data_IF_252161603105
#
_entry.id   IF_252161603105
#
_cell.length_a   1.000
_cell.length_b   1.000
_cell.length_c   1.000
_cell.angle_alpha   90.00
_cell.angle_beta   90.00
_cell.angle_gamma   90.00
#
_symmetry.space_group_name_H-M   'P 1'
#
loop_
_entity.id
_entity.type
_entity.pdbx_description
1 polymer ?
#
# COMPACT_ATOMS: atom_id res chain seq x y z
N UNK A 1 6.38 0.50 -20.24
CA UNK A 1 7.03 -0.58 -19.54
C UNK A 1 6.18 -1.67 -19.96
N UNK A 2 6.41 -2.87 -20.84
CA UNK A 2 5.99 -4.00 -20.59
C UNK A 2 6.12 -5.16 -19.17
N UNK A 3 7.04 -4.60 -18.61
CA UNK A 3 7.77 -5.31 -17.42
C UNK A 3 8.12 -4.35 -16.31
N UNK A 4 7.74 -4.81 -14.90
CA UNK A 4 8.69 -4.21 -14.11
C UNK A 4 10.05 -4.58 -13.54
N UNK A 5 10.94 -3.92 -13.36
CA UNK A 5 12.17 -3.91 -13.25
C UNK A 5 12.64 -4.75 -11.96
N UNK A 6 13.83 -6.24 -12.31
CA UNK A 6 13.84 -7.10 -11.71
C UNK A 6 14.62 -6.65 -10.02
N UNK A 7 14.85 -5.23 -10.11
CA UNK A 7 15.66 -4.54 -8.91
C UNK A 7 14.41 -3.37 -8.39
N UNK A 8 14.01 -3.23 -7.60
CA UNK A 8 13.42 -2.10 -6.85
C UNK A 8 14.14 -0.98 -6.98
N UNK A 9 15.60 -0.67 -6.88
CA UNK A 9 16.48 0.22 -7.04
C UNK A 9 16.35 1.16 -8.08
N UNK A 10 15.68 0.04 -9.24
CA UNK A 10 16.15 0.96 -10.64
C UNK A 10 14.03 1.42 -10.78
N UNK A 11 13.38 1.19 -9.93
CA UNK A 11 11.81 1.89 -9.78
C UNK A 11 11.97 3.03 -9.12
N UNK A 12 12.89 3.49 -8.00
CA UNK A 12 12.92 4.90 -7.69
C UNK A 12 13.81 6.22 -8.36
N UNK A 13 13.00 6.96 -8.31
CA UNK A 13 13.46 8.51 -8.40
C UNK A 13 15.03 8.64 -8.09
N UNK A 14 15.68 9.89 -8.44
CA UNK A 14 17.14 10.04 -7.51
C UNK A 14 16.86 10.09 -5.83
N UNK A 15 15.50 11.05 -5.72
CA UNK A 15 14.95 10.83 -3.80
C UNK A 15 14.95 10.08 -3.63
N UNK A 16 14.49 9.22 -4.22
CA UNK A 16 14.11 7.58 -3.47
C UNK A 16 15.39 7.23 -3.83
N UNK A 17 16.34 6.78 -4.61
CA UNK A 17 17.82 6.48 -4.48
C UNK A 17 18.82 7.02 -3.31
N UNK A 18 18.81 8.15 -2.96
CA UNK A 18 18.98 8.96 -1.93
C UNK A 18 18.54 8.56 -0.62
N UNK A 19 17.28 7.57 -0.35
CA UNK A 19 16.99 7.29 0.71
C UNK A 19 17.51 6.04 1.05
N UNK A 20 17.42 5.25 0.13
CA UNK A 20 18.26 3.93 -0.41
C UNK A 20 19.77 3.80 0.23
N UNK A 21 20.09 4.61 -0.05
CA UNK A 21 21.83 4.87 0.26
C UNK A 21 22.05 5.68 1.26
N UNK A 22 21.15 5.72 1.93
CA UNK A 22 21.33 6.10 3.47
C UNK A 22 21.50 7.90 3.95
N UNK A 23 21.86 8.63 2.18
CA UNK A 23 22.03 9.59 2.00
C UNK A 23 20.83 10.96 1.73
N UNK A 24 19.30 10.32 2.26
CA UNK A 24 18.54 10.93 2.52
C UNK A 24 17.56 10.03 3.29
N UNK A 25 17.83 10.87 4.99
CA UNK A 25 16.96 10.40 6.15
C UNK A 25 15.25 10.34 5.91
N UNK A 26 14.49 9.62 5.67
CA UNK A 26 13.33 9.64 5.90
C UNK A 26 12.61 8.77 6.94
N UNK A 27 11.65 9.20 7.92
CA UNK A 27 10.92 8.05 8.61
C UNK A 27 9.53 7.93 8.83
N UNK A 28 9.03 6.68 8.86
CA UNK A 28 7.80 6.67 9.05
C UNK A 28 7.12 6.74 10.38
N UNK A 29 6.76 7.45 11.26
CA UNK A 29 6.61 7.77 12.53
C UNK A 29 5.93 8.88 12.62
N UNK A 30 4.59 8.64 13.05
CA UNK A 30 3.95 7.08 12.78
C UNK A 30 3.54 7.04 11.64
N UNK A 31 3.65 7.93 10.16
CA UNK A 31 3.24 7.79 8.89
C UNK A 31 4.01 8.79 8.00
N UNK A 32 4.24 7.91 6.81
CA UNK A 32 5.04 8.76 5.97
C UNK A 32 4.00 8.69 4.65
N UNK A 33 3.98 9.97 3.75
CA UNK A 33 3.54 9.54 2.37
C UNK A 33 4.45 10.51 1.70
N UNK A 34 4.98 9.97 0.46
CA UNK A 34 5.93 11.06 -0.47
C UNK A 34 5.66 10.56 -1.68
N UNK A 35 5.44 11.44 -2.47
CA UNK A 35 5.25 11.20 -3.90
C UNK A 35 6.50 11.42 -5.25
N UNK A 36 7.57 12.01 -4.10
CA UNK A 36 8.55 11.94 -5.21
C UNK A 36 9.66 10.92 -5.14
N UNK A 37 9.22 9.92 -4.91
CA UNK A 37 10.47 8.63 -4.30
C UNK A 37 10.28 7.46 -5.34
N UNK A 38 9.58 7.71 -5.85
CA UNK A 38 9.10 6.93 -7.60
C UNK A 38 9.24 7.64 -8.50
N UNK A 39 10.21 7.27 -9.58
CA UNK A 39 10.28 8.34 -11.11
C UNK A 39 8.87 8.07 -12.04
N UNK A 40 8.46 8.86 -11.80
CA UNK A 40 7.05 9.78 -12.50
C UNK A 40 6.85 8.94 -13.27
N UNK A 41 7.80 8.93 -14.78
CA UNK A 41 7.55 7.96 -15.96
C UNK A 41 7.14 6.42 -15.79
N UNK A 42 7.90 5.99 -14.67
CA UNK A 42 7.70 4.44 -14.14
C UNK A 42 6.39 4.11 -13.72
N UNK A 43 6.07 5.35 -12.76
CA UNK A 43 4.87 4.88 -11.84
C UNK A 43 3.79 5.11 -13.09
N UNK A 44 3.57 6.00 -14.07
CA UNK A 44 2.67 6.33 -15.26
C UNK A 44 2.92 5.19 -15.95
N UNK A 45 3.52 4.22 -16.18
CA UNK A 45 3.82 2.72 -16.71
C UNK A 45 3.87 1.90 -16.33
N UNK A 46 3.77 1.79 -14.82
CA UNK A 46 3.29 0.35 -13.63
C UNK A 46 1.88 0.96 -13.57
N UNK A 47 0.82 2.18 -14.10
CA UNK A 47 -0.33 1.89 -13.67
C UNK A 47 -1.17 1.13 -15.16
N UNK A 48 -0.26 1.73 -16.53
CA UNK A 48 -0.77 1.07 -17.71
C UNK A 48 -0.50 -0.33 -17.51
N UNK A 49 0.15 -0.99 -16.80
CA UNK A 49 0.51 -2.54 -17.09
C UNK A 49 0.01 -3.24 -16.06
N UNK A 50 -0.42 -2.40 -14.75
CA UNK A 50 -1.23 -3.31 -14.34
C UNK A 50 -2.70 -3.05 -14.54
N UNK A 51 -3.19 -2.11 -15.22
CA UNK A 51 -4.21 -2.14 -15.70
C UNK A 51 -4.38 -3.42 -16.63
N UNK A 52 -3.81 -3.18 -17.96
CA UNK A 52 -3.59 -4.21 -18.90
C UNK A 52 -3.24 -6.04 -18.37
N UNK A 53 -2.98 -6.37 -17.36
CA UNK A 53 -2.30 -7.34 -16.81
C UNK A 53 -3.04 -7.96 -15.76
N UNK A 54 -3.27 -6.95 -14.34
CA UNK A 54 -3.37 -7.61 -13.28
C UNK A 54 -5.85 -6.96 -13.09
N UNK A 55 -5.63 -6.11 -13.90
CA UNK A 55 -7.11 -5.49 -13.63
C UNK A 55 -7.89 -6.56 -14.20
N UNK A 56 -7.88 -7.70 -14.82
CA UNK A 56 -8.45 -8.49 -15.52
C UNK A 56 -8.61 -9.68 -14.65
N UNK A 57 -7.43 -9.88 -13.66
CA UNK A 57 -7.94 -11.03 -12.79
C UNK A 57 -7.76 -10.68 -11.57
N UNK A 58 -7.65 -9.40 -11.02
CA UNK A 58 -8.43 -8.98 -9.49
C UNK A 58 -10.05 -9.48 -9.28
N UNK A 59 -9.87 -9.75 -7.86
CA UNK A 59 -11.25 -9.94 -7.46
C UNK A 59 -11.94 -9.15 -6.67
N UNK A 60 -13.59 -8.75 -6.71
CA UNK A 60 -14.33 -7.85 -6.16
C UNK A 60 -13.94 -8.68 -4.54
N UNK A 61 -13.59 -7.49 -3.55
CA UNK A 61 -13.66 -7.64 -1.98
C UNK A 61 -14.58 -6.46 -1.77
N UNK A 62 -15.64 -6.97 -1.26
CA UNK A 62 -17.17 -6.18 -0.46
C UNK A 62 -17.38 -6.80 0.43
N UNK A 63 -17.21 -6.88 1.60
CA UNK A 63 -17.10 -7.58 3.13
C UNK A 63 -17.18 -6.36 4.46
N UNK A 64 -17.57 -6.88 5.25
CA UNK A 64 -17.63 -6.74 6.86
C UNK A 64 -16.22 -6.22 7.28
N UNK A 65 -15.58 -5.44 7.55
CA UNK A 65 -14.31 -5.21 8.34
C UNK A 65 -14.38 -6.45 9.30
N UNK A 66 -13.87 -7.34 9.98
CA UNK A 66 -13.78 -8.32 11.11
C UNK A 66 -13.67 -7.51 12.54
N UNK A 67 -14.27 -7.92 13.10
CA UNK A 67 -14.42 -7.20 14.77
C UNK A 67 -12.78 -6.98 15.35
N UNK A 68 -12.51 -8.11 15.12
CA UNK A 68 -10.77 -7.66 15.62
C UNK A 68 -9.93 -6.83 15.47
N UNK A 69 -10.19 -6.30 13.77
CA UNK A 69 -9.27 -5.59 13.30
C UNK A 69 -9.82 -4.08 14.09
N UNK A 70 -11.08 -4.43 14.05
CA UNK A 70 -11.93 -2.93 15.29
C UNK A 70 -11.56 -3.16 16.72
N UNK A 71 -11.32 -3.65 17.51
CA UNK A 71 -11.18 -4.00 18.78
C UNK A 71 -10.71 -2.69 19.59
N UNK A 72 -9.97 -2.07 19.03
CA UNK A 72 -9.26 -0.72 19.86
C UNK A 72 -9.84 0.54 19.46
N UNK A 73 -10.80 0.25 19.06
CA UNK A 73 -11.35 2.22 18.81
C UNK A 73 -11.22 2.76 19.54
N UNK A 74 -11.11 4.43 19.50
CA UNK A 74 -11.11 5.01 20.54
C UNK A 74 -12.66 5.29 21.03
N UNK A 75 -12.88 5.83 21.91
CA UNK A 75 -14.10 5.96 22.85
C UNK A 75 -15.14 6.57 22.32
N UNK A 76 -14.28 8.44 21.86
CA UNK A 76 -14.84 9.16 20.93
C UNK A 76 -15.07 9.10 19.48
N UNK A 77 -14.75 7.86 18.79
CA UNK A 77 -14.48 7.52 17.89
C UNK A 77 -16.21 7.54 16.59
N UNK A 78 -16.17 8.52 16.16
CA UNK A 78 -17.67 8.48 15.49
C UNK A 78 -17.70 8.21 13.30
N UNK A 79 -17.64 7.55 12.94
CA UNK A 79 -17.44 6.61 11.73
C UNK A 79 -18.56 6.53 11.01
N UNK A 80 -18.97 7.52 10.03
CA UNK A 80 -20.02 7.44 8.78
C UNK A 80 -19.98 6.83 7.81
N UNK A 81 -18.61 6.35 7.41
CA UNK A 81 -18.88 5.56 6.38
C UNK A 81 -18.63 4.18 7.08
N UNK A 82 -20.11 2.95 6.43
CA UNK A 82 -19.98 1.80 6.52
C UNK A 82 -18.09 1.20 6.67
N UNK A 83 -18.38 0.20 8.03
CA UNK A 83 -17.47 -0.53 8.76
C UNK A 83 -17.41 -1.31 7.63
N UNK A 84 -16.67 -0.92 6.57
CA UNK A 84 -16.69 -2.44 5.20
C UNK A 84 -15.53 -1.92 4.40
N UNK A 85 -14.56 -3.02 3.63
CA UNK A 85 -13.91 -2.71 2.90
C UNK A 85 -14.85 -3.09 1.25
N UNK A 86 -14.45 -1.62 0.27
CA UNK A 86 -15.13 -2.16 -1.14
C UNK A 86 -13.85 -1.88 -1.91
N UNK A 87 -13.29 -2.88 -2.98
CA UNK A 87 -11.83 -2.50 -3.89
C UNK A 87 -11.95 -4.07 -4.70
N UNK A 88 -11.17 -4.37 -5.12
CA UNK A 88 -10.13 -5.28 -5.66
C UNK A 88 -9.11 -5.67 -5.55
N UNK A 89 -8.87 -7.03 -5.30
CA UNK A 89 -7.94 -7.17 -4.55
C UNK A 89 -7.00 -8.50 -5.52
N UNK A 90 -5.83 -9.09 -5.43
CA UNK A 90 -4.56 -10.16 -5.36
C UNK A 90 -4.10 -9.92 -4.49
N UNK A 91 -4.09 -11.38 -3.75
CA UNK A 91 -3.02 -12.30 -3.18
C UNK A 91 -1.83 -12.44 -3.34
N UNK A 92 -0.92 -11.96 -4.07
CA UNK A 92 0.47 -12.09 -4.40
C UNK A 92 1.27 -13.31 -3.80
N UNK A 93 1.06 -13.38 -2.85
CA UNK A 93 1.67 -14.68 -1.98
C UNK A 93 1.05 -15.94 -1.72
N UNK A 94 -0.12 -15.74 -2.60
CA UNK A 94 -1.16 -17.02 -2.82
C UNK A 94 -0.16 -18.17 -3.67
N UNK A 95 -0.25 -19.80 -2.92
CA UNK A 95 0.73 -20.49 -3.81
C UNK A 95 0.29 -20.38 -5.03
N UNK A 96 -0.76 -20.41 -5.76
CA UNK A 96 -1.06 -20.48 -6.64
C UNK A 96 -2.75 -19.46 -7.30
N UNK A 97 -2.58 -19.46 -8.46
CA UNK A 97 -3.77 -18.15 -8.58
C UNK A 97 -3.29 -17.50 -10.25
N UNK A 98 -4.06 -16.59 -11.48
CA UNK A 98 -4.30 -15.89 -12.00
C UNK A 98 -3.35 -14.76 -11.88
N UNK A 99 -3.82 -13.87 -10.93
CA UNK A 99 -3.46 -12.93 -10.44
C UNK A 99 -1.50 -12.86 -9.95
N UNK A 100 -0.93 -13.98 -9.01
CA UNK A 100 0.57 -14.43 -9.08
C UNK A 100 0.91 -14.42 -10.59
N UNK A 101 0.34 -15.48 -11.40
CA UNK A 101 0.99 -16.32 -12.67
C UNK A 101 1.27 -14.54 -13.02
N UNK A 102 0.29 -13.74 -13.28
CA UNK A 102 0.44 -12.24 -14.24
C UNK A 102 1.53 -11.48 -13.34
N UNK A 103 1.40 -11.07 -11.94
CA UNK A 103 2.19 -10.79 -11.39
C UNK A 103 3.84 -11.18 -11.67
N UNK A 104 4.17 -12.59 -11.42
CA UNK A 104 5.10 -13.42 -12.30
C UNK A 104 5.62 -13.02 -13.76
N UNK A 105 5.11 -12.77 -14.53
CA UNK A 105 4.92 -13.04 -16.19
C UNK A 105 5.19 -11.28 -15.82
N UNK A 106 5.24 -10.43 -15.14
CA UNK A 106 5.75 -8.98 -15.14
C UNK A 106 6.41 -8.36 -14.67
N UNK A 107 6.97 -9.25 -13.98
CA UNK A 107 8.29 -8.91 -13.04
C UNK A 107 8.12 -8.41 -11.53
N UNK A 108 6.50 -7.85 -11.42
CA UNK A 108 6.11 -7.63 -10.23
C UNK A 108 6.63 -8.11 -8.90
N UNK A 109 6.20 -9.85 -8.73
CA UNK A 109 7.00 -10.47 -7.80
C UNK A 109 8.28 -10.52 -7.82
N UNK A 110 8.78 -10.53 -8.73
CA UNK A 110 10.62 -10.76 -8.68
C UNK A 110 11.15 -9.24 -8.26
N UNK A 111 10.48 -7.56 -8.14
CA UNK A 111 10.84 -6.50 -7.67
C UNK A 111 10.39 -6.42 -6.49
N UNK A 112 9.32 -6.96 -5.98
CA UNK A 112 8.81 -6.83 -4.66
C UNK A 112 9.92 -8.05 -3.69
N UNK A 113 10.14 -8.85 -4.22
CA UNK A 113 11.40 -10.07 -3.75
C UNK A 113 12.59 -9.06 -3.33
N UNK A 114 12.82 -8.35 -4.31
CA UNK A 114 14.29 -7.82 -4.16
C UNK A 114 15.02 -7.26 -2.91
N UNK A 115 16.21 -7.42 -3.22
CA UNK A 115 16.41 -6.78 -1.34
C UNK A 115 16.94 -5.10 -1.34
N UNK A 116 16.45 -4.71 -2.35
CA UNK A 116 16.58 -3.25 -2.66
C UNK A 116 14.92 -2.83 -1.85
N UNK A 117 13.78 -3.53 -2.29
CA UNK A 117 12.64 -3.13 -1.81
C UNK A 117 12.50 -3.39 -0.20
N UNK A 118 13.21 -4.40 0.55
CA UNK A 118 13.54 -4.57 1.45
C UNK A 118 14.19 -3.60 2.76
N UNK A 119 15.38 -3.30 1.58
CA UNK A 119 16.48 -2.42 2.19
C UNK A 119 15.72 -1.34 1.95
N UNK A 120 14.87 -0.58 1.34
CA UNK A 120 14.05 0.48 1.26
C UNK A 120 13.30 0.65 2.19
N UNK A 121 12.77 -0.13 1.96
CA UNK A 121 11.48 -0.24 4.03
C UNK A 121 11.84 -0.20 4.42
N UNK A 122 13.25 -0.90 5.55
CA UNK A 122 14.34 -0.98 6.21
C UNK A 122 14.73 0.54 6.42
N UNK A 123 15.06 1.29 5.24
CA UNK A 123 15.51 2.72 5.54
C UNK A 123 14.21 3.92 6.10
N UNK A 124 12.90 3.62 5.39
CA UNK A 124 11.59 4.43 5.79
C UNK A 124 11.41 3.63 7.52
N UNK A 125 11.72 2.38 7.40
CA UNK A 125 11.22 2.09 8.71
C UNK A 125 12.25 2.47 10.36
N UNK A 126 13.85 2.87 10.18
CA UNK A 126 14.53 2.92 11.11
C UNK A 126 14.80 1.85 12.13
N UNK A 127 14.11 0.52 11.30
CA UNK A 127 14.67 -0.22 12.45
C UNK A 127 15.12 -1.42 11.15
N UNK A 128 15.64 -2.41 11.68
CA UNK A 128 15.94 -3.77 10.41
C UNK A 128 14.77 -4.55 10.74
N UNK A 129 14.57 -4.75 9.08
CA UNK A 129 13.39 -5.39 9.00
C UNK A 129 13.55 -6.83 8.18
N UNK A 130 12.80 -7.95 8.72
CA UNK A 130 13.12 -9.24 7.74
C UNK A 130 12.34 -9.63 6.73
N UNK A 131 12.08 -10.73 6.80
CA UNK A 131 11.27 -11.44 5.75
C UNK A 131 10.03 -10.42 5.37
N UNK A 132 9.87 -9.79 4.06
CA UNK A 132 8.46 -9.20 4.22
C UNK A 132 7.18 -10.92 3.56
N UNK A 133 5.93 -10.18 3.98
CA UNK A 133 4.85 -11.02 3.76
C UNK A 133 3.81 -10.36 3.37
N UNK A 134 2.57 -10.73 3.23
CA UNK A 134 1.55 -10.43 2.87
C UNK A 134 1.17 -9.35 1.57
N UNK A 135 2.03 -9.69 0.87
CA UNK A 135 2.33 -8.93 -0.48
C UNK A 135 0.69 -8.70 -1.10
N UNK A 136 0.32 -7.79 -1.60
CA UNK A 136 -1.56 -7.81 -1.81
C UNK A 136 -1.45 -6.85 -3.22
N UNK A 137 -1.86 -7.02 -4.11
CA UNK A 137 -2.21 -5.68 -4.91
C UNK A 137 -4.02 -5.31 -4.60
N UNK A 138 -4.33 -3.79 -4.56
CA UNK A 138 -5.33 -3.60 -4.46
C UNK A 138 -5.89 -2.78 -5.57
N UNK A 139 -7.17 -2.42 -6.08
CA UNK A 139 -7.71 -1.83 -7.39
C UNK A 139 -8.56 -0.77 -6.84
N UNK A 140 -8.87 0.20 -6.23
CA UNK A 140 -9.62 1.46 -6.16
C UNK A 140 -10.42 1.96 -7.34
N UNK A 141 -11.41 1.75 -7.51
CA UNK A 141 -12.51 2.08 -9.12
C UNK A 141 -13.04 3.53 -8.19
N UNK A 142 -14.09 3.94 -8.67
CA UNK A 142 -14.98 5.48 -8.25
C UNK A 142 -15.85 4.88 -7.52
N UNK A 143 -15.52 5.51 -6.27
CA UNK A 143 -16.83 4.97 -4.67
C UNK A 143 -15.88 3.91 -4.03
N UNK A 144 -14.79 3.09 -4.86
CA UNK A 144 -14.27 2.36 -4.09
C UNK A 144 -13.59 2.91 -2.40
N UNK A 145 -13.51 2.18 -1.65
CA UNK A 145 -12.84 2.83 0.42
C UNK A 145 -12.87 1.80 1.09
N UNK A 146 -11.41 1.63 1.52
CA UNK A 146 -11.42 1.07 2.96
C UNK A 146 -12.34 1.44 3.89
N UNK A 147 -13.17 1.11 4.84
CA UNK A 147 -13.53 1.67 6.06
C UNK A 147 -12.67 1.72 7.47
N UNK A 148 -12.81 2.09 8.65
CA UNK A 148 -11.61 2.38 9.51
C UNK A 148 -11.66 0.50 10.29
N UNK A 149 -9.45 0.60 10.12
CA UNK A 149 -9.56 -0.09 10.71
C UNK A 149 -8.10 -0.39 10.93
N UNK A 150 -7.40 -1.53 11.47
CA UNK A 150 -5.94 -1.87 11.93
C UNK A 150 -5.71 -2.81 10.77
N UNK A 151 -4.91 -2.70 10.08
CA UNK A 151 -4.18 -4.39 9.86
C UNK A 151 -3.33 -5.01 10.82
N UNK A 152 -3.75 -5.09 11.87
CA UNK A 152 -2.60 -5.48 13.26
C UNK A 152 -3.31 -7.10 13.23
N UNK A 153 -2.28 -8.30 13.70
CA UNK A 153 -2.96 -9.58 13.52
C UNK A 153 -2.56 -9.67 15.26
N UNK A 154 -2.94 -9.22 16.42
CA UNK A 154 -2.05 -9.60 17.96
C UNK A 154 -1.67 -11.21 17.94
N UNK A 155 -2.48 -11.97 17.22
CA UNK A 155 -2.88 -13.29 17.49
C UNK A 155 -1.32 -14.03 16.70
N UNK A 156 -0.78 -13.15 16.21
CA UNK A 156 0.53 -13.55 15.94
C UNK A 156 1.94 -13.51 16.15
N UNK A 157 2.27 -14.78 16.81
CA UNK A 157 3.53 -14.46 17.65
C UNK A 157 4.75 -13.50 16.92
N UNK A 158 4.81 -13.26 15.98
CA UNK A 158 5.99 -12.71 15.17
C UNK A 158 5.39 -11.47 15.07
N UNK A 159 4.74 -11.27 15.25
CA UNK A 159 4.21 -9.48 15.53
C UNK A 159 4.08 -8.63 16.68
N UNK A 160 4.94 -9.63 17.49
CA UNK A 160 5.09 -8.83 18.85
C UNK A 160 5.20 -7.49 18.88
N UNK A 161 6.97 -7.27 18.00
CA UNK A 161 6.90 -5.39 18.10
C UNK A 161 5.63 -4.88 16.54
N UNK A 162 5.00 -5.17 16.53
CA UNK A 162 4.15 -5.10 15.30
C UNK A 162 4.83 -5.05 13.77
N UNK A 163 4.12 -4.17 12.98
CA UNK A 163 4.85 -4.82 12.04
C UNK A 163 5.06 -3.73 11.10
N UNK A 164 5.61 -3.78 9.43
CA UNK A 164 5.98 -2.36 9.24
C UNK A 164 5.76 -2.53 7.37
N UNK A 165 4.03 -1.56 7.04
CA UNK A 165 3.56 -1.67 5.64
C UNK A 165 4.56 -0.62 5.15
N UNK A 166 4.45 -0.93 3.79
CA UNK A 166 5.52 0.02 2.78
C UNK A 166 4.44 -0.11 1.54
N UNK A 167 4.05 0.73 0.91
CA UNK A 167 2.68 0.89 0.08
C UNK A 167 3.18 1.67 -1.33
N UNK A 168 3.19 1.31 -2.34
CA UNK A 168 3.45 2.23 -3.79
C UNK A 168 2.03 2.55 -4.37
N UNK A 169 1.44 3.92 -4.77
CA UNK A 169 0.12 4.13 -5.42
C UNK A 169 0.67 4.25 -6.46
N UNK A 170 -0.06 3.78 -7.95
CA UNK A 170 -0.28 4.21 -8.86
C UNK A 170 -1.49 4.33 -9.03
N UNK A 171 -1.67 5.62 -9.92
CA UNK A 171 -2.86 6.11 -10.36
C UNK A 171 -3.11 6.65 -11.30
N UNK A 172 -4.76 6.40 -12.06
CA UNK A 172 -4.60 7.03 -13.45
C UNK A 172 -6.56 6.87 -13.87
N UNK A 173 -6.74 6.66 -15.19
CA UNK A 173 -8.16 7.07 -15.37
C UNK A 173 -8.71 8.33 -15.41
N UNK A 174 -8.28 9.30 -14.75
CA UNK A 174 -9.35 10.70 -14.07
C UNK A 174 -9.47 10.33 -12.81
N UNK A 175 -9.02 9.77 -12.11
CA UNK A 175 -8.51 9.63 -10.47
C UNK A 175 -8.21 11.13 -9.79
N UNK A 176 -9.15 11.52 -8.78
CA UNK A 176 -8.67 13.09 -8.49
C UNK A 176 -8.53 13.29 -7.17
N UNK A 177 -9.18 12.21 -6.44
CA UNK A 177 -9.42 12.29 -4.83
C UNK A 177 -9.07 11.24 -4.57
N UNK A 178 -8.77 10.69 -3.33
CA UNK A 178 -9.08 10.00 -2.31
C UNK A 178 -7.72 9.96 -1.42
N UNK A 179 -8.57 10.17 0.05
CA UNK A 179 -8.36 10.94 1.62
C UNK A 179 -7.99 9.49 2.25
N UNK A 180 -6.19 9.07 2.53
CA UNK A 180 -6.42 8.33 3.60
C UNK A 180 -6.21 9.16 4.72
N UNK A 181 -7.37 8.68 5.79
CA UNK A 181 -7.73 9.67 7.33
C UNK A 181 -6.87 8.28 8.44
N UNK A 182 -6.45 9.27 9.13
CA UNK A 182 -5.40 8.25 10.12
C UNK A 182 -5.76 8.43 11.84
N UNK A 183 -4.89 8.17 12.43
CA UNK A 183 -5.19 8.45 13.60
C UNK A 183 -4.07 9.19 14.43
N UNK A 184 -3.92 10.29 15.07
CA UNK A 184 -3.10 10.97 15.19
C UNK A 184 -3.45 11.27 17.11
N UNK A 185 -2.65 10.62 18.43
CA UNK A 185 -3.55 11.12 19.53
C UNK A 185 -4.42 10.08 20.02
N UNK A 186 -4.83 9.27 19.05
CA UNK A 186 -6.12 8.69 19.54
C UNK A 186 -7.01 8.86 18.87
N UNK A 187 -7.32 9.54 18.18
CA UNK A 187 -8.24 10.14 16.93
C UNK A 187 -7.85 10.45 15.69
N UNK A 188 -8.74 10.10 14.72
CA UNK A 188 -8.84 10.31 13.52
C UNK A 188 -9.36 11.30 12.96
N UNK A 189 -7.86 12.10 12.60
CA UNK A 189 -7.36 14.01 12.44
C UNK A 189 -7.13 14.22 11.13
N UNK A 190 -5.91 13.45 11.18
CA UNK A 190 -5.33 13.65 9.97
C UNK A 190 -5.31 13.08 8.67
N UNK A 191 -5.39 14.02 7.54
CA UNK A 191 -5.68 13.47 6.28
C UNK A 191 -4.71 13.32 5.14
N UNK A 192 -4.17 12.54 4.26
CA UNK A 192 -3.19 13.08 3.22
C UNK A 192 -4.16 12.23 1.70
N UNK A 193 -4.38 13.18 0.86
CA UNK A 193 -4.57 12.73 -0.40
C UNK A 193 -3.36 11.43 -1.28
N UNK A 194 -3.73 10.02 -1.35
CA UNK A 194 -3.50 9.17 -1.65
C UNK A 194 -3.91 9.15 -3.16
N UNK A 195 -4.68 10.08 -3.96
CA UNK A 195 -4.72 9.62 -5.40
C UNK A 195 -3.39 10.35 -6.00
N UNK A 196 -2.12 10.08 -5.50
CA UNK A 196 -1.17 10.87 -6.13
C UNK A 196 -0.43 9.98 -6.72
N UNK A 197 -0.44 10.09 -8.54
CA UNK A 197 1.24 9.02 -9.19
C UNK A 197 2.33 9.12 -8.64
N UNK A 198 2.58 7.49 -8.33
CA UNK A 198 3.92 7.18 -7.65
C UNK A 198 4.04 7.77 -6.02
N UNK A 199 2.94 7.82 -5.16
CA UNK A 199 3.10 8.03 -4.30
C UNK A 199 3.77 6.79 -3.41
N UNK A 200 4.80 6.99 -2.60
CA UNK A 200 4.97 6.01 -1.47
C UNK A 200 4.41 6.46 -0.38
N UNK A 201 3.74 5.60 0.40
CA UNK A 201 3.44 5.51 1.96
C UNK A 201 4.21 4.36 2.85
N UNK A 202 4.09 4.71 4.20
CA UNK A 202 4.87 3.98 4.62
C UNK A 202 4.17 4.16 6.21
N UNK A 203 4.10 2.99 6.91
CA UNK A 203 3.50 3.08 8.61
C UNK A 203 4.39 1.88 9.31
N UNK A 204 4.48 2.17 10.87
CA UNK A 204 3.84 0.94 11.81
C UNK A 204 2.77 0.86 12.18
N UNK A 205 2.50 -1.01 12.03
CA UNK A 205 1.45 -1.21 13.00
C UNK A 205 1.10 -1.83 14.23
N UNK A 206 -0.07 -1.41 15.16
CA UNK A 206 -0.91 -1.05 14.60
C UNK A 206 -1.29 0.16 14.46
N UNK A 207 -1.72 1.04 13.02
CA UNK A 207 -1.82 2.19 12.72
C UNK A 207 -3.67 2.58 12.06
N UNK A 208 -4.26 2.78 13.07
CA UNK A 208 -6.10 3.01 12.65
C UNK A 208 -6.02 4.11 11.45
N UNK A 209 -6.69 3.69 10.63
CA UNK A 209 -6.74 4.63 9.56
C UNK A 209 -8.12 3.79 8.60
N UNK A 210 -8.57 4.69 7.32
CA UNK A 210 -9.06 4.21 6.42
C UNK A 210 -9.58 5.33 5.52
N UNK A 211 -9.81 4.85 4.26
CA UNK A 211 -9.79 5.75 3.37
C UNK A 211 -10.95 6.32 2.87
N UNK A 212 -11.30 7.34 2.01
CA UNK A 212 -12.71 8.15 1.85
C UNK A 212 -12.76 7.29 0.32
N UNK A 213 -13.76 7.21 -0.08
CA UNK A 213 -14.34 6.71 -1.47
C UNK A 213 -13.42 7.36 -2.71
N UNK A 214 -12.93 6.92 -3.46
CA UNK A 214 -12.20 7.37 -4.29
C UNK A 214 -12.73 7.98 -5.62
N UNK A 215 -12.72 9.14 -5.79
CA UNK A 215 -13.67 10.47 -6.68
C UNK A 215 -12.54 10.17 -8.16
N UNK A 216 -13.28 10.50 -9.00
CA UNK A 216 -13.39 10.77 -10.69
C UNK A 216 -13.80 10.29 -11.52
N UNK A 217 -13.24 10.23 -12.77
CA UNK A 217 -14.50 9.67 -14.27
C UNK A 217 -14.71 8.04 -13.68
N UNK A 218 -15.69 7.34 -14.64
CA UNK A 218 -15.70 6.56 -14.58
C UNK A 218 -14.33 5.47 -14.85
N UNK A 219 -13.79 5.61 -15.84
CA UNK A 219 -12.21 5.10 -16.08
C UNK A 219 -10.85 5.24 -14.33
N UNK A 220 -11.40 6.13 -13.74
CA UNK A 220 -10.80 6.44 -12.44
C UNK A 220 -10.01 4.92 -11.62
N UNK A 221 -9.08 4.88 -11.13
CA UNK A 221 -8.27 3.61 -10.92
C UNK A 221 -7.23 4.39 -10.02
N UNK A 222 -7.21 3.88 -8.83
CA UNK A 222 -6.17 3.58 -7.74
C UNK A 222 -5.30 2.16 -7.63
N UNK A 223 -4.55 2.14 -8.10
CA UNK A 223 -3.62 0.64 -7.84
C UNK A 223 -2.98 1.24 -6.36
N UNK A 224 -3.05 0.16 -5.44
CA UNK A 224 -1.88 -0.07 -4.35
C UNK A 224 -0.91 -1.14 -4.42
N UNK A 225 -0.06 -1.24 -4.77
CA UNK A 225 0.81 -2.27 -4.51
C UNK A 225 1.48 -2.38 -2.99
N UNK A 226 1.31 -3.41 -1.94
CA UNK A 226 1.79 -3.34 -0.50
C UNK A 226 2.85 -4.61 -0.43
N UNK A 227 3.66 -4.31 1.01
CA UNK A 227 3.97 -5.52 1.19
C UNK A 227 4.46 -5.32 2.72
N UNK A 228 4.23 -6.16 3.61
CA UNK A 228 4.27 -6.16 4.91
C UNK A 228 5.87 -6.68 5.47
N UNK A 229 6.01 -6.15 6.41
CA UNK A 229 7.26 -6.61 6.83
C UNK A 229 7.43 -6.77 8.43
N UNK A 230 8.09 -7.95 9.43
CA UNK A 230 8.17 -8.04 10.70
C UNK A 230 9.69 -7.15 10.49
N UNK A 231 9.26 -6.70 11.97
CA UNK A 231 10.84 -5.97 13.04
C UNK A 231 11.85 -7.16 13.14
N UNK A 232 12.70 -6.81 12.94
CA UNK A 232 13.78 -8.17 12.87
C UNK A 232 14.36 -7.94 15.05
#
# INVERSE_FOLDING_TARGET
MDRFPADFADFLSPAGRRVLDGKLTLRAEPFLARPDLIAPAKAKAAFALLERVLGPVVKPLDRAIPPESILNQTRNYQERLPKTVRVRTADLDASRGKARDAARATGLETMLLSPSFRDFATALAGRKLTRGFGRQALRYGPGDYSGPHTDHHPEDPAAKDGYFDLHLSFVGGGATRQLLVYAKDGHLSETVDVAVPGLVSAYRLPFWHYTTPLEGKASAARWLILGTFYFA
#
